data_IF_966586670044
#
_entry.id   IF_966586670044
#
_cell.length_a   1.000
_cell.length_b   1.000
_cell.length_c   1.000
_cell.angle_alpha   90.00
_cell.angle_beta   90.00
_cell.angle_gamma   90.00
#
_symmetry.space_group_name_H-M   'P 1'
#
loop_
_entity.id
_entity.type
_entity.pdbx_description
1 polymer ?
#
# COMPACT_ATOMS: atom_id res chain seq x y z
N UNK A 1 25.30 10.29 2.88
CA UNK A 1 24.32 9.36 2.77
C UNK A 1 23.28 9.00 2.64
N UNK A 2 22.44 8.51 1.54
CA UNK A 2 21.00 9.20 1.52
C UNK A 2 20.28 7.48 2.54
N UNK A 3 19.86 7.91 3.12
CA UNK A 3 19.14 6.97 4.33
C UNK A 3 18.36 6.08 3.73
N UNK A 4 17.41 6.46 2.71
CA UNK A 4 16.34 6.02 2.50
C UNK A 4 16.31 4.70 1.46
N UNK A 5 17.18 4.47 1.47
CA UNK A 5 17.76 3.28 0.30
C UNK A 5 18.05 1.98 1.14
N UNK A 6 18.69 1.90 2.36
CA UNK A 6 19.28 0.56 3.23
C UNK A 6 18.13 0.11 3.99
N UNK A 7 17.08 0.69 4.29
CA UNK A 7 15.86 0.00 4.83
C UNK A 7 14.59 -0.71 4.56
N UNK A 8 14.76 -0.78 3.20
CA UNK A 8 13.68 -1.59 2.05
C UNK A 8 13.15 -3.03 2.17
N UNK A 9 14.18 -3.64 2.50
CA UNK A 9 13.92 -5.43 2.26
C UNK A 9 14.44 -6.19 3.08
N UNK A 10 15.57 -5.97 3.76
CA UNK A 10 16.34 -7.27 4.42
C UNK A 10 15.71 -6.89 6.22
N UNK A 11 14.79 -5.86 6.49
CA UNK A 11 15.07 -5.75 7.88
C UNK A 11 13.19 -5.84 8.55
N UNK A 12 12.56 -6.58 7.76
CA UNK A 12 11.12 -6.50 7.78
C UNK A 12 10.84 -7.67 9.12
N UNK A 13 10.03 -7.34 10.38
CA UNK A 13 9.86 -7.88 11.08
C UNK A 13 8.10 -8.62 10.94
N UNK A 14 7.45 -9.79 11.19
CA UNK A 14 6.63 -10.63 11.48
C UNK A 14 6.00 -10.52 12.46
N UNK A 15 4.29 -10.55 13.23
CA UNK A 15 3.93 -10.56 14.25
C UNK A 15 2.65 -10.77 13.86
N UNK A 16 2.35 -12.42 14.56
CA UNK A 16 0.77 -12.63 14.59
C UNK A 16 0.68 -13.48 15.21
N UNK A 17 -0.74 -12.91 16.40
CA UNK A 17 -1.52 -12.80 17.05
C UNK A 17 -2.83 -13.01 16.66
N UNK A 18 -3.70 -13.67 18.23
CA UNK A 18 -5.17 -14.12 17.68
C UNK A 18 -5.51 -12.71 19.13
N UNK A 19 -6.81 -12.70 19.22
CA UNK A 19 -7.64 -11.64 19.66
C UNK A 19 -7.57 -11.96 20.96
N UNK A 20 -7.43 -11.47 21.95
CA UNK A 20 -7.23 -11.99 23.58
C UNK A 20 -5.73 -12.84 23.48
N UNK A 21 -5.26 -12.95 22.80
CA UNK A 21 -3.71 -13.38 23.12
C UNK A 21 -2.80 -13.07 22.83
N UNK A 22 -2.65 -11.59 23.33
CA UNK A 22 -1.35 -10.48 23.19
C UNK A 22 -1.73 -9.56 21.73
N UNK A 23 -3.31 -9.67 21.32
CA UNK A 23 -3.60 -9.00 20.44
C UNK A 23 -4.99 -8.19 20.57
N UNK A 24 -5.33 -7.17 19.97
CA UNK A 24 -7.11 -7.00 20.05
C UNK A 24 -7.05 -5.59 19.03
N UNK A 25 -8.53 -5.55 18.75
CA UNK A 25 -8.88 -4.48 18.02
C UNK A 25 -10.17 -3.78 18.72
N UNK A 26 -10.39 -2.29 18.12
CA UNK A 26 -11.67 -1.68 18.84
C UNK A 26 -13.02 -2.46 17.87
N UNK A 27 -14.14 -2.13 18.13
CA UNK A 27 -14.97 -2.55 17.00
C UNK A 27 -15.74 -0.80 16.74
N UNK A 28 -15.04 0.16 17.69
CA UNK A 28 -15.53 1.35 17.77
C UNK A 28 -14.54 2.22 16.91
N UNK A 29 -13.98 2.20 16.82
CA UNK A 29 -12.55 2.96 16.36
C UNK A 29 -11.37 2.21 15.91
N UNK A 30 -10.30 3.06 15.35
CA UNK A 30 -9.19 2.79 14.80
C UNK A 30 -8.29 2.52 16.09
N UNK A 31 -8.10 1.23 16.12
CA UNK A 31 -7.12 0.69 17.72
C UNK A 31 -6.68 -0.77 17.64
N UNK A 32 -6.05 -0.52 16.96
CA UNK A 32 -5.21 -2.32 16.99
C UNK A 32 -3.86 -2.20 17.47
N UNK A 33 -3.89 -3.69 17.88
CA UNK A 33 -2.78 -4.12 18.98
C UNK A 33 -2.12 -5.57 18.60
N UNK A 34 -0.61 -5.57 18.39
CA UNK A 34 -0.11 -6.83 19.01
C UNK A 34 1.12 -6.78 19.84
N UNK A 35 0.70 -7.57 20.86
CA UNK A 35 2.02 -6.75 22.00
C UNK A 35 2.05 -5.11 22.36
N UNK A 36 3.26 -4.89 21.99
CA UNK A 36 3.97 -3.09 21.73
C UNK A 36 3.63 -2.79 20.96
N UNK A 37 2.93 -3.49 19.60
CA UNK A 37 3.12 -2.26 18.14
C UNK A 37 1.58 -2.51 18.34
N UNK A 38 1.05 -1.14 18.05
CA UNK A 38 -0.11 -0.43 18.00
C UNK A 38 -0.32 0.86 17.13
N UNK A 39 -1.48 0.69 16.53
CA UNK A 39 -1.98 1.87 15.74
C UNK A 39 -3.52 2.32 16.51
N UNK A 40 -3.04 3.36 16.76
CA UNK A 40 -4.52 4.09 17.30
C UNK A 40 -5.25 5.58 16.75
N UNK A 41 -6.18 5.71 16.69
CA UNK A 41 -6.69 6.92 16.11
C UNK A 41 -6.67 7.88 17.82
N UNK A 42 -6.02 9.05 17.65
CA UNK A 42 -6.09 9.86 18.88
C UNK A 42 -6.67 11.25 18.22
N UNK A 43 -7.32 11.90 19.44
CA UNK A 43 -8.07 13.12 19.08
C UNK A 43 -6.93 14.24 19.61
N UNK A 44 -6.74 15.14 18.90
CA UNK A 44 -5.44 15.71 19.49
C UNK A 44 -6.01 17.46 19.76
N UNK A 45 -6.96 17.77 19.62
CA UNK A 45 -7.79 19.06 20.31
C UNK A 45 -7.76 20.09 18.87
N UNK A 46 -6.70 19.72 17.65
CA UNK A 46 -6.54 20.45 16.45
C UNK A 46 -6.99 19.57 15.34
N UNK A 47 -7.70 18.85 15.87
CA UNK A 47 -8.02 17.42 14.60
C UNK A 47 -7.69 16.10 14.75
N UNK A 48 -8.25 14.95 14.05
CA UNK A 48 -7.73 13.90 14.33
C UNK A 48 -6.70 13.53 13.85
N UNK A 49 -6.17 12.30 14.62
CA UNK A 49 -4.96 11.51 13.76
C UNK A 49 -4.90 10.26 14.51
N UNK A 50 -3.45 9.87 13.52
CA UNK A 50 -3.13 8.46 14.84
C UNK A 50 -1.51 8.83 15.46
N UNK A 51 -1.45 7.11 16.22
CA UNK A 51 -0.28 7.24 16.71
C UNK A 51 0.24 5.65 16.47
N UNK A 52 1.14 6.03 15.49
CA UNK A 52 1.83 4.13 15.33
C UNK A 52 2.74 3.92 16.62
N UNK A 53 3.11 2.86 17.13
CA UNK A 53 4.18 2.62 17.65
C UNK A 53 4.34 0.97 17.29
N UNK A 54 5.98 0.93 16.85
CA UNK A 54 6.24 -0.80 16.80
C UNK A 54 7.49 -0.38 17.10
N UNK A 55 8.08 -2.20 17.93
CA UNK A 55 8.88 -2.29 18.34
C UNK A 55 9.65 -3.82 17.87
N UNK A 56 11.28 -3.45 17.76
CA UNK A 56 11.67 -4.94 17.44
C UNK A 56 13.17 -4.85 18.13
N UNK A 57 13.71 -5.71 17.65
CA UNK A 57 15.17 -6.02 18.65
C UNK A 57 15.98 -4.68 17.73
N UNK A 58 15.78 -4.73 16.24
CA UNK A 58 16.35 -3.62 15.72
C UNK A 58 16.25 -2.16 15.52
N UNK A 59 14.88 -2.27 15.63
CA UNK A 59 14.17 -1.24 15.52
C UNK A 59 13.18 -0.61 15.96
N UNK A 60 12.87 0.36 16.40
CA UNK A 60 11.45 0.97 17.03
C UNK A 60 11.57 2.18 16.57
N UNK A 61 9.82 2.79 16.39
CA UNK A 61 9.71 3.90 15.97
C UNK A 61 8.16 4.46 16.94
N UNK A 62 7.83 5.59 17.05
CA UNK A 62 6.95 6.09 17.98
C UNK A 62 6.21 7.46 16.91
N UNK A 63 5.56 7.10 15.88
CA UNK A 63 5.22 8.19 15.07
C UNK A 63 3.61 8.68 15.18
N UNK A 64 3.51 9.65 15.18
CA UNK A 64 2.40 10.49 15.12
C UNK A 64 1.93 10.91 13.55
N UNK A 65 0.99 10.69 13.42
CA UNK A 65 0.16 10.91 11.28
C UNK A 65 -0.63 11.30 11.55
N UNK A 66 -0.66 12.91 10.66
CA UNK A 66 -1.26 14.18 10.91
C UNK A 66 -2.21 13.89 9.68
N UNK A 67 -3.67 13.60 9.67
CA UNK A 67 -4.18 14.21 8.34
C UNK A 67 -3.99 15.53 7.34
N UNK A 68 -3.36 15.16 6.30
CA UNK A 68 -3.35 16.50 5.73
C UNK A 68 -4.15 17.10 4.47
N UNK A 69 -4.90 15.85 4.14
CA UNK A 69 -6.38 15.66 3.71
C UNK A 69 -6.99 15.30 4.13
N UNK A 70 -8.65 15.29 3.41
CA UNK A 70 -9.87 14.71 3.72
C UNK A 70 -9.53 12.74 3.29
N UNK A 71 -10.48 12.54 3.82
CA UNK A 71 -10.51 10.59 3.40
C UNK A 71 -10.80 10.49 1.59
N UNK A 72 -10.14 10.05 1.54
CA UNK A 72 -10.25 9.46 -0.26
C UNK A 72 -10.91 8.20 -0.15
N UNK A 73 -12.23 8.08 -0.23
CA UNK A 73 -13.08 7.01 -0.91
C UNK A 73 -12.87 6.22 -1.98
N UNK A 74 -12.40 4.73 -2.18
CA UNK A 74 -11.79 4.51 -3.55
C UNK A 74 -13.52 3.94 -4.07
N UNK A 75 -13.48 3.97 -5.59
CA UNK A 75 -14.70 3.51 -6.71
C UNK A 75 -15.83 4.56 -5.75
N UNK A 76 -17.45 3.85 -5.67
CA UNK A 76 -18.50 4.63 -6.15
C UNK A 76 -18.70 4.75 -4.11
N UNK A 77 -17.78 5.79 -3.52
CA UNK A 77 -18.27 6.46 -2.16
C UNK A 77 -17.83 5.33 -1.32
N UNK A 78 -16.60 4.62 -1.49
CA UNK A 78 -15.87 3.65 -1.09
C UNK A 78 -16.01 2.05 -1.01
N UNK A 79 -17.33 2.21 -2.19
CA UNK A 79 -18.11 0.67 -2.56
C UNK A 79 -16.24 0.49 -3.76
N UNK A 80 -15.49 -0.13 -3.65
CA UNK A 80 -14.62 -0.27 -4.59
C UNK A 80 -14.87 -2.13 -4.84
N UNK A 81 -15.32 -1.84 -6.35
CA UNK A 81 -15.24 -3.46 -7.03
C UNK A 81 -13.62 -3.68 -8.01
N UNK A 82 -13.69 -5.02 -7.37
CA UNK A 82 -12.61 -5.56 -8.22
C UNK A 82 -12.98 -7.02 -9.31
N UNK A 83 -14.07 -7.15 -10.11
CA UNK A 83 -14.36 -7.59 -10.58
C UNK A 83 -16.25 -7.41 -11.24
N UNK A 84 -16.40 -7.86 -12.07
CA UNK A 84 -17.65 -7.94 -12.77
C UNK A 84 -18.71 -7.98 -11.76
N UNK A 85 -18.07 -9.73 -10.87
CA UNK A 85 -19.50 -10.11 -9.95
C UNK A 85 -19.86 -9.16 -8.78
N UNK A 86 -21.41 -9.14 -7.89
CA UNK A 86 -21.46 -7.27 -7.17
C UNK A 86 -20.92 -8.06 -5.56
N UNK A 87 -20.45 -9.85 -5.98
CA UNK A 87 -19.81 -9.81 -4.71
C UNK A 87 -18.27 -9.61 -4.57
N UNK A 88 -17.77 -9.41 -5.68
CA UNK A 88 -16.39 -9.03 -5.89
C UNK A 88 -16.27 -7.64 -5.76
N UNK A 89 -16.30 -7.12 -4.18
CA UNK A 89 -16.32 -5.72 -3.73
C UNK A 89 -15.69 -5.60 -2.27
N UNK A 90 -15.27 -4.56 -2.45
CA UNK A 90 -14.47 -3.90 -0.99
C UNK A 90 -15.11 -2.65 -0.64
N UNK A 91 -15.33 -2.51 1.04
CA UNK A 91 -15.47 -1.11 1.49
C UNK A 91 -13.66 -0.52 1.82
N UNK A 92 -13.46 0.44 1.09
CA UNK A 92 -11.81 0.82 1.00
C UNK A 92 -11.98 2.10 0.58
N UNK A 93 -11.09 2.84 2.04
CA UNK A 93 -11.32 3.74 2.14
C UNK A 93 -9.40 4.35 2.23
N UNK A 94 -8.85 5.45 2.13
CA UNK A 94 -7.41 5.67 2.07
C UNK A 94 -7.25 7.10 2.53
N UNK A 95 -6.42 7.12 3.64
CA UNK A 95 -5.46 8.31 3.86
C UNK A 95 -3.95 8.45 3.43
N UNK A 96 -4.50 9.30 2.32
CA UNK A 96 -2.98 10.19 1.73
C UNK A 96 -2.66 11.46 2.39
N UNK A 97 -1.48 11.38 2.25
CA UNK A 97 -0.18 12.63 2.58
C UNK A 97 -0.61 12.79 4.04
N UNK A 98 -0.92 11.43 5.02
CA UNK A 98 -0.73 11.48 6.25
C UNK A 98 0.97 12.47 6.57
N UNK A 99 0.62 13.49 7.35
CA UNK A 99 2.08 14.15 7.83
C UNK A 99 2.61 12.73 9.27
N UNK A 100 3.55 12.50 8.45
CA UNK A 100 4.57 11.92 9.56
C UNK A 100 5.48 12.77 11.04
N UNK A 101 5.64 12.44 12.07
CA UNK A 101 6.44 12.82 12.72
C UNK A 101 6.24 12.37 14.18
N UNK A 102 7.75 11.76 14.24
CA UNK A 102 8.05 11.31 15.48
C UNK A 102 9.46 11.11 15.88
N UNK A 103 9.92 9.61 16.46
CA UNK A 103 10.83 8.98 16.80
C UNK A 103 11.51 7.47 15.65
N UNK A 104 12.10 7.72 15.31
CA UNK A 104 12.83 6.28 14.87
C UNK A 104 14.24 6.09 15.60
N UNK A 105 14.26 4.39 16.33
CA UNK A 105 15.16 3.91 16.76
C UNK A 105 16.04 2.92 15.83
N UNK A 106 16.89 2.94 15.34
CA UNK A 106 17.61 1.67 14.23
C UNK A 106 18.70 1.71 14.91
N UNK A 107 19.06 0.42 15.31
CA UNK A 107 20.36 0.00 15.51
C UNK A 107 21.14 0.59 17.23
N UNK A 108 20.32 1.15 17.83
CA UNK A 108 20.19 1.57 18.77
C UNK A 108 20.49 3.15 19.10
N UNK A 109 20.19 3.72 17.97
CA UNK A 109 20.40 5.22 17.57
C UNK A 109 19.14 5.81 17.29
N UNK A 110 18.90 6.94 17.79
CA UNK A 110 17.87 7.67 18.15
C UNK A 110 17.40 8.70 17.10
N UNK A 111 16.72 8.96 16.20
CA UNK A 111 16.24 10.15 15.19
C UNK A 111 15.39 10.51 15.61
N UNK A 112 15.43 11.67 15.19
CA UNK A 112 14.16 12.42 15.03
C UNK A 112 13.78 12.37 13.28
N UNK A 113 12.24 11.74 13.06
CA UNK A 113 11.91 11.69 11.91
C UNK A 113 10.57 12.08 11.54
N UNK A 114 10.88 12.50 10.35
CA UNK A 114 9.55 13.35 9.59
C UNK A 114 9.40 12.79 7.84
N UNK A 115 7.87 12.85 7.70
CA UNK A 115 7.67 12.17 5.83
C UNK A 115 6.77 12.33 5.83
N UNK A 116 5.97 11.53 4.99
CA UNK A 116 4.70 11.09 4.26
C UNK A 116 4.32 9.37 4.60
N UNK A 117 3.59 9.26 4.87
CA UNK A 117 2.29 8.20 5.13
C UNK A 117 1.44 7.85 4.24
N UNK A 118 0.94 6.69 4.16
CA UNK A 118 -0.30 6.40 3.22
C UNK A 118 -0.71 4.85 4.29
N UNK A 119 -2.38 5.36 4.30
CA UNK A 119 -3.09 4.67 5.53
C UNK A 119 -4.35 4.00 4.43
N UNK A 120 -4.01 2.92 4.48
CA UNK A 120 -5.43 1.83 3.44
C UNK A 120 -6.52 1.57 4.82
N UNK A 121 -7.69 1.57 4.78
CA UNK A 121 -8.56 0.60 5.67
C UNK A 121 -9.10 -0.04 4.33
N UNK A 122 -9.42 -1.54 4.41
CA UNK A 122 -9.83 -1.89 3.54
C UNK A 122 -10.89 -3.21 3.97
N UNK A 123 -11.81 -3.60 4.11
CA UNK A 123 -12.65 -5.00 3.85
C UNK A 123 -13.63 -5.41 3.19
N UNK A 124 -13.51 -6.74 3.72
CA UNK A 124 -14.13 -7.59 2.10
C UNK A 124 -14.66 -9.12 2.74
N UNK A 125 -15.62 -9.50 2.18
CA UNK A 125 -15.72 -11.47 2.13
C UNK A 125 -15.00 -11.54 0.92
N UNK A 126 -15.19 -10.97 -0.21
CA UNK A 126 -14.50 -11.77 -1.47
C UNK A 126 -14.05 -10.32 -2.04
N UNK A 127 -12.86 -10.64 -2.21
CA UNK A 127 -11.94 -9.67 -3.11
C UNK A 127 -11.14 -9.83 -4.64
N UNK A 128 -11.07 -11.35 -4.50
CA UNK A 128 -10.11 -12.53 -5.52
C UNK A 128 -10.88 -13.24 -6.05
N UNK A 129 -11.52 -12.94 -7.46
CA UNK A 129 -12.43 -14.18 -8.23
C UNK A 129 -11.86 -15.23 -8.88
N UNK A 130 -12.67 -15.89 -9.07
CA UNK A 130 -12.10 -17.67 -9.31
C UNK A 130 -10.92 -17.23 -10.77
N UNK A 131 -11.35 -16.44 -11.15
CA UNK A 131 -10.48 -16.56 -12.54
C UNK A 131 -8.60 -15.71 -12.59
N UNK A 132 -9.20 -15.29 -11.19
CA UNK A 132 -7.69 -14.39 -10.53
C UNK A 132 -6.64 -14.84 -9.83
N UNK A 133 -5.42 -14.65 -10.18
CA UNK A 133 -4.36 -15.24 -9.55
C UNK A 133 -3.88 -13.96 -8.22
N UNK A 134 -4.01 -12.50 -8.64
CA UNK A 134 -3.43 -11.69 -7.50
C UNK A 134 -3.76 -10.09 -8.78
N UNK A 135 -2.94 -9.15 -7.88
CA UNK A 135 -3.55 -7.97 -8.00
C UNK A 135 -1.96 -7.36 -8.62
N UNK A 136 -2.18 -6.45 -9.50
CA UNK A 136 -0.60 -5.15 -9.04
C UNK A 136 -1.34 -3.80 -8.63
N UNK A 137 -1.07 -3.12 -7.19
CA UNK A 137 -1.83 -1.70 -6.56
C UNK A 137 -0.64 -1.02 -6.52
N UNK A 138 -1.15 0.09 -6.90
CA UNK A 138 -0.13 1.79 -5.99
C UNK A 138 -1.14 2.59 -5.62
N UNK A 139 -0.04 3.03 -4.58
CA UNK A 139 -0.24 4.26 -3.45
C UNK A 139 0.52 5.35 -3.70
N UNK A 140 0.25 6.46 -4.01
CA UNK A 140 0.94 7.24 -4.30
C UNK A 140 0.60 8.80 -3.60
N UNK A 141 1.36 9.13 -2.67
CA UNK A 141 1.44 10.83 -1.85
C UNK A 141 2.15 11.49 -3.55
N UNK A 142 1.41 12.34 -4.21
CA UNK A 142 1.95 12.76 -5.36
C UNK A 142 2.83 14.61 -4.22
N UNK A 143 3.50 14.78 -5.19
CA UNK A 143 4.68 15.97 -4.58
C UNK A 143 3.93 17.28 -4.74
N UNK A 144 2.64 17.22 -5.50
CA UNK A 144 2.39 19.04 -5.39
C UNK A 144 0.85 19.06 -4.25
N UNK A 145 1.07 17.65 -3.85
CA UNK A 145 0.35 17.35 -2.53
C UNK A 145 -1.18 16.69 -2.85
N UNK A 146 -1.33 15.95 -4.18
CA UNK A 146 -2.32 15.04 -4.32
C UNK A 146 -2.01 14.03 -3.95
N UNK A 147 -2.72 12.80 -4.58
CA UNK A 147 -3.04 11.52 -3.80
C UNK A 147 -3.09 10.66 -5.75
N UNK A 148 -2.97 9.56 -5.41
CA UNK A 148 -3.00 8.64 -6.83
C UNK A 148 -2.86 7.32 -6.02
N UNK A 149 -4.24 6.40 -6.36
CA UNK A 149 -3.80 4.67 -6.04
C UNK A 149 -4.90 4.72 -7.67
N UNK A 150 -4.09 2.96 -7.75
CA UNK A 150 -4.40 2.45 -8.82
C UNK A 150 -4.58 0.73 -8.86
N UNK A 151 -5.47 0.20 -9.23
CA UNK A 151 -5.02 -1.75 -9.24
C UNK A 151 -5.74 -1.96 -10.33
N UNK A 152 -5.31 -3.48 -10.88
CA UNK A 152 -5.67 -3.99 -11.68
C UNK A 152 -5.86 -5.69 -10.97
N UNK A 153 -6.40 -6.59 -11.09
CA UNK A 153 -6.98 -7.51 -10.96
C UNK A 153 -6.14 -8.68 -12.56
N UNK A 154 -5.11 -9.47 -11.73
CA UNK A 154 -4.89 -10.67 -13.16
C UNK A 154 -5.17 -12.05 -13.25
N UNK A 155 -5.40 -12.53 -14.38
CA UNK A 155 -5.12 -13.88 -14.89
C UNK A 155 -3.94 -14.20 -14.62
N UNK A 156 -4.04 -15.97 -14.66
CA UNK A 156 -2.82 -16.45 -15.15
C UNK A 156 -1.73 -16.13 -16.11
N UNK A 157 -2.09 -15.79 -17.15
CA UNK A 157 -1.67 -15.33 -18.35
C UNK A 157 -1.56 -13.58 -18.19
N UNK A 158 -1.39 -13.15 -17.11
CA UNK A 158 -1.35 -11.15 -16.59
C UNK A 158 -2.12 -11.02 -17.50
N UNK A 159 -3.01 -11.37 -17.74
CA UNK A 159 -4.20 -10.26 -18.52
C UNK A 159 -4.54 -9.65 -17.58
N UNK A 160 -5.28 -8.16 -17.89
CA UNK A 160 -6.28 -7.59 -16.80
C UNK A 160 -7.90 -7.97 -16.74
N UNK A 161 -8.23 -8.34 -15.94
CA UNK A 161 -9.73 -9.27 -15.98
C UNK A 161 -10.34 -7.82 -15.08
N UNK A 162 -9.90 -6.20 -14.46
CA UNK A 162 -10.74 -5.87 -13.81
C UNK A 162 -10.00 -4.30 -13.44
N UNK A 163 -9.89 -3.42 -13.49
CA UNK A 163 -8.74 -2.29 -13.26
C UNK A 163 -9.87 -0.74 -12.36
N UNK A 164 -8.98 -0.51 -11.70
CA UNK A 164 -9.80 1.27 -11.35
C UNK A 164 -8.64 1.97 -11.03
N UNK A 165 -8.48 3.16 -11.06
CA UNK A 165 -8.01 4.33 -10.46
C UNK A 165 -8.67 5.87 -9.89
N UNK A 166 -8.09 6.35 -8.88
CA UNK A 166 -8.66 7.07 -8.18
C UNK A 166 -7.65 8.31 -7.88
N UNK A 167 -7.65 9.86 -8.93
CA UNK A 167 -6.31 10.47 -8.06
C UNK A 167 -7.03 11.39 -7.70
N UNK A 168 -6.93 12.22 -7.03
CA UNK A 168 -7.31 13.82 -5.87
C UNK A 168 -6.01 14.40 -6.86
N UNK A 169 -6.44 15.79 -7.44
CA UNK A 169 -5.34 16.51 -7.65
C UNK A 169 -5.12 17.59 -6.43
N UNK A 170 -4.12 18.33 -6.73
CA UNK A 170 -3.48 19.60 -5.58
C UNK A 170 -5.01 20.37 -4.93
N UNK A 171 -5.63 20.58 -5.71
CA UNK A 171 -6.90 21.48 -5.41
C UNK A 171 -7.90 20.46 -4.85
N UNK A 172 -8.00 18.91 -4.29
CA UNK A 172 -8.83 18.34 -3.97
C UNK A 172 -9.61 17.47 -4.89
N UNK A 173 -10.11 18.00 -6.08
CA UNK A 173 -10.59 17.32 -6.58
C UNK A 173 -10.29 15.62 -6.91
N UNK A 174 -11.43 14.91 -6.92
CA UNK A 174 -11.29 13.56 -7.28
C UNK A 174 -11.94 13.07 -9.17
N UNK A 175 -11.18 12.74 -9.28
CA UNK A 175 -11.52 11.60 -10.46
C UNK A 175 -10.64 10.60 -10.49
N UNK A 176 -12.13 9.46 -11.00
CA UNK A 176 -12.09 7.79 -10.88
C UNK A 176 -12.06 7.60 -12.20
N UNK A 177 -11.32 6.69 -12.71
CA UNK A 177 -11.32 5.70 -14.33
C UNK A 177 -11.51 4.30 -13.67
N UNK A 178 -12.22 4.18 -14.74
CA UNK A 178 -12.86 2.62 -14.90
C UNK A 178 -11.43 1.73 -15.78
N UNK A 179 -11.90 0.59 -16.01
CA UNK A 179 -10.82 -0.22 -16.43
C UNK A 179 -10.72 -0.15 -17.71
N UNK A 180 -12.06 0.58 -18.54
CA UNK A 180 -11.19 1.23 -19.52
C UNK A 180 -10.23 2.10 -20.21
N UNK A 181 -10.55 2.65 -19.13
CA UNK A 181 -9.04 4.16 -18.99
C UNK A 181 -7.90 3.64 -18.53
N UNK A 182 -7.55 2.42 -17.64
CA UNK A 182 -6.66 2.00 -16.63
C UNK A 182 -5.67 1.36 -17.39
N UNK A 183 -4.31 1.38 -17.65
CA UNK A 183 -3.85 0.48 -18.35
C UNK A 183 -2.55 -0.30 -17.74
N UNK A 184 -1.90 -1.15 -17.09
CA UNK A 184 -0.76 -1.21 -16.32
C UNK A 184 0.31 -2.28 -17.83
N UNK A 185 1.51 -1.69 -18.35
CA UNK A 185 2.35 -2.11 -19.17
C UNK A 185 3.90 -2.43 -18.32
N UNK A 186 4.16 -3.61 -18.81
CA UNK A 186 5.56 -3.83 -17.84
C UNK A 186 6.96 -3.37 -18.41
N UNK A 187 7.78 -3.00 -17.94
CA UNK A 187 8.72 -2.01 -19.08
C UNK A 187 10.11 -2.75 -18.66
N UNK A 188 10.33 -2.89 -17.50
CA UNK A 188 11.17 -3.91 -17.05
C UNK A 188 10.94 -5.15 -16.10
N UNK A 189 11.66 -5.98 -16.22
CA UNK A 189 10.90 -7.46 -15.32
C UNK A 189 12.41 -7.67 -14.19
N UNK A 190 12.51 -7.85 -13.16
CA UNK A 190 13.42 -8.37 -12.24
C UNK A 190 13.07 -9.76 -11.66
N UNK A 191 13.36 -10.52 -11.59
CA UNK A 191 13.42 -12.28 -11.76
C UNK A 191 14.13 -12.40 -9.80
N UNK A 192 13.20 -12.68 -9.09
CA UNK A 192 13.75 -13.13 -7.60
C UNK A 192 15.02 -14.08 -7.64
N UNK A 193 15.42 -14.51 -6.85
CA UNK A 193 17.08 -15.36 -6.70
C UNK A 193 16.12 -15.95 -5.72
N UNK A 194 14.97 -15.95 -4.60
CA UNK A 194 14.55 -16.31 -3.57
C UNK A 194 13.58 -17.21 -4.17
N UNK A 195 12.18 -16.72 -4.72
CA UNK A 195 11.19 -17.40 -5.20
C UNK A 195 11.08 -17.79 -6.73
N UNK A 196 12.24 -17.14 -7.73
CA UNK A 196 12.15 -17.24 -8.90
C UNK A 196 11.29 -16.64 -9.73
N UNK A 197 10.46 -15.88 -9.13
CA UNK A 197 9.08 -14.85 -9.70
C UNK A 197 9.59 -13.90 -10.81
N UNK A 198 8.77 -13.37 -11.33
CA UNK A 198 9.61 -12.79 -12.25
C UNK A 198 8.30 -11.53 -12.17
N UNK A 199 8.80 -10.23 -11.32
CA UNK A 199 7.92 -9.40 -10.93
C UNK A 199 8.28 -7.92 -12.20
N UNK A 200 7.60 -7.19 -12.61
CA UNK A 200 7.66 -5.96 -13.34
C UNK A 200 7.83 -4.68 -12.46
N UNK A 201 8.58 -4.64 -11.58
CA UNK A 201 9.62 -3.59 -11.00
C UNK A 201 9.39 -2.46 -11.68
N UNK A 202 9.28 -2.29 -12.81
CA UNK A 202 9.21 -0.65 -13.80
C UNK A 202 7.49 -1.09 -14.81
N UNK A 203 6.60 -0.61 -14.70
CA UNK A 203 5.27 -0.11 -15.24
C UNK A 203 5.09 1.21 -15.73
N UNK A 204 4.53 1.42 -16.61
CA UNK A 204 3.63 2.01 -17.80
C UNK A 204 2.75 2.17 -16.98
N UNK A 205 2.48 3.35 -17.02
CA UNK A 205 0.72 3.06 -16.28
C UNK A 205 0.32 4.41 -16.42
N UNK A 206 -1.06 3.95 -17.49
CA UNK A 206 -2.18 5.10 -18.31
C UNK A 206 -3.46 5.36 -17.39
N UNK A 207 -3.82 6.12 -17.65
CA UNK A 207 -5.14 7.01 -16.38
C UNK A 207 -5.66 7.79 -17.36
N UNK A 208 -6.59 7.29 -18.47
CA UNK A 208 -7.06 7.90 -19.42
C UNK A 208 -6.07 8.69 -20.52
N UNK A 209 -5.81 10.21 -20.40
CA UNK A 209 -4.37 10.73 -21.26
C UNK A 209 -3.20 11.32 -20.52
N UNK A 210 -3.36 10.81 -19.16
CA UNK A 210 -1.75 10.65 -18.39
C UNK A 210 -1.13 9.66 -18.77
N UNK A 211 -0.16 9.83 -18.81
CA UNK A 211 1.42 8.67 -18.97
C UNK A 211 2.20 8.65 -17.75
N UNK A 212 2.56 7.47 -17.10
CA UNK A 212 2.80 7.64 -15.67
C UNK A 212 3.81 6.25 -15.30
N UNK A 213 4.96 6.20 -15.14
CA UNK A 213 6.21 5.22 -15.05
C UNK A 213 6.10 5.49 -13.72
N UNK A 214 6.60 3.97 -13.01
CA UNK A 214 6.93 3.40 -11.76
C UNK A 214 8.71 3.50 -12.07
N UNK A 215 9.31 3.78 -11.15
CA UNK A 215 11.13 3.79 -10.90
C UNK A 215 11.16 2.87 -9.27
N UNK A 216 11.56 1.64 -9.50
CA UNK A 216 11.84 1.31 -7.60
C UNK A 216 13.05 2.06 -7.35
N UNK A 217 12.92 1.80 -5.83
CA UNK A 217 14.30 2.45 -5.34
C UNK A 217 15.07 1.39 -5.48
N UNK A 218 14.65 -0.24 -5.15
CA UNK A 218 15.44 -1.07 -4.91
C UNK A 218 14.87 -1.92 -5.82
N UNK A 219 14.83 -3.01 -6.29
CA UNK A 219 14.56 -4.09 -7.37
C UNK A 219 14.15 -5.10 -6.55
N UNK A 220 14.69 -5.80 -5.41
CA UNK A 220 14.78 -6.80 -4.44
C UNK A 220 13.61 -6.44 -2.89
N UNK A 221 12.57 -6.04 -3.51
CA UNK A 221 11.67 -5.85 -2.00
C UNK A 221 10.39 -6.96 -2.29
N UNK A 222 10.93 -8.17 -2.81
CA UNK A 222 10.08 -9.38 -2.66
C UNK A 222 9.65 -9.88 -1.24
N UNK A 223 9.06 -9.77 -0.45
CA UNK A 223 8.42 -10.41 0.80
C UNK A 223 7.60 -11.58 0.69
N UNK A 224 8.42 -12.26 2.08
CA UNK A 224 7.96 -14.01 1.94
C UNK A 224 7.24 -14.05 3.36
N UNK A 225 5.74 -14.01 3.83
CA UNK A 225 5.72 -14.55 5.16
C UNK A 225 5.52 -15.90 5.08
N UNK A 226 5.33 -16.49 6.29
CA UNK A 226 5.35 -18.00 6.84
C UNK A 226 4.28 -18.46 7.46
N UNK A 227 3.49 -17.52 8.39
CA UNK A 227 1.94 -17.47 8.74
C UNK A 227 1.20 -16.87 8.67
N UNK A 228 -0.03 -16.91 8.72
CA UNK A 228 -0.80 -18.00 8.63
C UNK A 228 -0.90 -19.09 7.78
N UNK A 229 -0.74 -18.19 6.42
CA UNK A 229 -0.77 -18.73 5.37
C UNK A 229 0.51 -18.23 4.49
N UNK A 230 1.59 -19.11 3.75
CA UNK A 230 2.42 -18.52 2.86
C UNK A 230 2.15 -17.81 1.87
N UNK A 231 2.45 -16.49 2.02
CA UNK A 231 2.41 -15.56 0.82
C UNK A 231 3.73 -14.69 0.19
N UNK A 232 3.72 -15.08 -0.79
CA UNK A 232 5.14 -14.22 -1.54
C UNK A 232 4.59 -13.55 -2.34
N UNK A 233 4.57 -12.04 -2.52
CA UNK A 233 4.55 -11.00 -2.99
C UNK A 233 5.87 -9.75 -3.28
N UNK A 234 5.70 -9.29 -3.72
CA UNK A 234 6.78 -7.69 -3.71
C UNK A 234 5.86 -6.44 -3.46
N UNK A 235 6.57 -6.08 -3.12
CA UNK A 235 6.09 -4.62 -2.20
C UNK A 235 7.08 -4.09 -1.84
N UNK A 236 7.30 -2.62 -2.30
CA UNK A 236 8.08 -1.67 -2.22
C UNK A 236 7.94 -0.35 -2.60
N UNK A 237 9.07 0.62 -2.10
CA UNK A 237 8.63 2.00 -2.48
C UNK A 237 9.16 2.15 -4.16
N UNK A 238 8.31 3.19 -5.00
CA UNK A 238 8.65 3.46 -6.14
C UNK A 238 8.34 5.09 -6.03
N UNK A 239 9.31 5.40 -7.26
CA UNK A 239 9.27 6.91 -7.29
C UNK A 239 8.00 7.18 -8.37
N UNK A 240 7.08 8.25 -8.58
CA UNK A 240 6.16 8.00 -9.97
C UNK A 240 6.95 9.05 -10.67
N UNK A 241 6.98 8.84 -12.23
CA UNK A 241 7.44 10.27 -13.08
C UNK A 241 6.44 9.95 -14.19
N UNK A 242 6.72 10.99 -14.66
CA UNK A 242 5.59 11.69 -16.25
C UNK A 242 4.80 12.88 -16.06
N UNK A 243 3.61 12.54 -16.06
CA UNK A 243 2.19 13.37 -16.59
C UNK A 243 1.96 13.93 -14.65
N UNK A 244 2.31 13.20 -13.41
CA UNK A 244 2.36 13.39 -11.71
C UNK A 244 3.65 12.96 -11.52
N UNK A 245 4.13 13.27 -10.57
CA UNK A 245 5.41 13.30 -9.86
C UNK A 245 4.91 12.60 -8.57
N UNK A 246 5.76 11.76 -7.78
CA UNK A 246 5.68 11.15 -6.74
C UNK A 246 6.49 10.44 -5.79
N UNK A 247 5.94 9.75 -4.89
CA UNK A 247 6.60 8.51 -4.23
C UNK A 247 5.67 7.82 -3.42
N UNK A 248 5.64 6.80 -3.34
CA UNK A 248 4.72 5.73 -2.36
C UNK A 248 5.18 4.17 -2.64
N UNK A 249 3.51 3.40 -2.92
CA UNK A 249 4.04 2.01 -3.38
C UNK A 249 3.54 1.22 -3.83
N UNK A 250 4.49 0.39 -4.55
CA UNK A 250 3.77 -0.56 -5.30
C UNK A 250 3.76 -1.82 -5.03
N UNK A 251 2.48 -2.56 -5.61
CA UNK A 251 2.72 -4.06 -4.53
C UNK A 251 1.86 -5.09 -5.72
N UNK A 252 2.40 -6.12 -5.73
CA UNK A 252 2.32 -7.07 -6.81
C UNK A 252 2.25 -8.73 -6.17
N UNK A 253 1.42 -9.10 -5.79
CA UNK A 253 0.34 -10.22 -5.47
C UNK A 253 0.60 -11.57 -7.11
N UNK A 254 0.53 -12.93 -6.57
CA UNK A 254 0.36 -13.89 -7.57
C UNK A 254 1.30 -13.82 -8.67
N UNK A 255 2.68 -13.45 -8.85
CA UNK A 255 3.79 -14.08 -9.39
C UNK A 255 4.42 -14.94 -9.18
N UNK A 256 5.02 -15.32 -7.63
CA UNK A 256 4.95 -16.21 -7.07
C UNK A 256 4.22 -17.84 -7.39
N UNK A 257 3.02 -17.24 -7.76
CA UNK A 257 1.84 -18.66 -7.17
C UNK A 257 0.69 -17.97 -6.64
N UNK A 258 -0.69 -18.41 -7.37
CA UNK A 258 -1.87 -17.82 -7.12
C UNK A 258 -2.07 -17.31 -5.84
N UNK A 259 -2.52 -16.11 -5.18
CA UNK A 259 -2.53 -15.74 -3.91
C UNK A 259 -3.71 -16.37 -3.35
N UNK A 260 -3.39 -17.28 -2.26
CA UNK A 260 -4.60 -17.74 -1.48
C UNK A 260 -5.04 -16.76 -0.13
N UNK A 261 -6.33 -16.74 -0.71
CA UNK A 261 -6.80 -16.23 1.08
C UNK A 261 -8.14 -16.62 2.04
#
# INVERSE_FOLDING_TARGET
>A
RDWSSDVCSSDLGERVARAGLGAGFSEFDCDVHIGAWRIAREDRGAGEGFRLRMQSPQFSYDFTLTPSQPLLLQGDGGYSRKGHGPELASYYLSWPQLQVDGVLVLDGKRQTASGRAWFDHEWSTAILGAAAVGWDWIGINLDDGGALMAFRMRDVQRATLFAHAAWRDAAGRVRQFDAANVSFTPLRNWPSPRSGARYPVQLEIRLGGLALRTRPVLDDQELSTSRPVPVVYWEGLVHLEGSLKGRGYLEMTGYAGRLQM
#
